data_IF_333520981618
#
_entry.id   IF_333520981618
#
_cell.length_a   1.000
_cell.length_b   1.000
_cell.length_c   1.000
_cell.angle_alpha   90.00
_cell.angle_beta   90.00
_cell.angle_gamma   90.00
#
_symmetry.space_group_name_H-M   'P 1'
#
loop_
_entity.id
_entity.type
_entity.pdbx_description
1 polymer ?
#
# COMPACT_ATOMS: atom_id res chain seq x y z
N UNK A 1 21.73 -47.98 -48.38
CA UNK A 1 21.18 -46.92 -48.63
C UNK A 1 19.74 -46.99 -47.56
N UNK A 2 20.90 -45.59 -46.35
CA UNK A 2 19.68 -45.74 -45.03
C UNK A 2 19.61 -44.27 -44.93
N UNK A 3 18.02 -44.25 -44.87
CA UNK A 3 17.59 -42.68 -44.83
C UNK A 3 17.14 -42.26 -43.09
N UNK A 4 18.07 -41.87 -42.66
CA UNK A 4 17.74 -40.96 -41.19
C UNK A 4 16.66 -40.08 -41.37
N UNK A 5 15.74 -40.19 -40.95
CA UNK A 5 14.38 -39.08 -40.37
C UNK A 5 14.96 -38.04 -39.12
N UNK A 6 15.07 -37.08 -40.07
CA UNK A 6 15.09 -36.14 -38.87
C UNK A 6 13.63 -35.64 -38.50
N UNK A 7 13.57 -36.28 -36.88
CA UNK A 7 12.50 -35.83 -36.28
C UNK A 7 12.78 -34.09 -35.18
N UNK A 8 12.35 -33.47 -36.42
CA UNK A 8 11.84 -31.61 -35.53
C UNK A 8 11.23 -31.61 -34.90
N UNK A 9 12.44 -31.13 -33.63
CA UNK A 9 11.75 -30.95 -32.10
C UNK A 9 10.52 -29.64 -32.46
N UNK A 10 9.58 -29.60 -32.04
CA UNK A 10 8.23 -28.95 -31.44
C UNK A 10 8.71 -28.19 -30.50
N UNK A 11 9.42 -27.24 -30.47
CA UNK A 11 9.06 -26.37 -29.21
C UNK A 11 7.66 -26.16 -29.03
N UNK A 12 7.10 -26.18 -28.37
CA UNK A 12 5.86 -26.18 -27.56
C UNK A 12 6.30 -24.43 -27.10
N UNK A 13 6.24 -23.19 -27.65
CA UNK A 13 5.62 -22.42 -27.01
C UNK A 13 5.15 -22.27 -25.83
N UNK A 14 5.34 -22.36 -25.03
CA UNK A 14 4.23 -21.78 -23.62
C UNK A 14 3.92 -20.92 -24.12
N UNK A 15 2.30 -21.08 -24.22
CA UNK A 15 1.20 -19.98 -24.32
C UNK A 15 0.95 -19.38 -22.90
N UNK A 16 1.91 -18.58 -22.71
CA UNK A 16 1.25 -18.14 -21.71
C UNK A 16 -0.12 -17.75 -21.20
N UNK A 17 -0.70 -18.73 -20.80
CA UNK A 17 -2.23 -17.80 -20.28
C UNK A 17 -2.05 -16.77 -19.32
N UNK A 18 -2.21 -15.81 -20.14
CA UNK A 18 -2.62 -14.61 -19.31
C UNK A 18 -4.26 -14.86 -18.29
N UNK A 19 -4.09 -15.74 -18.16
CA UNK A 19 -5.43 -16.18 -16.87
C UNK A 19 -5.40 -14.49 -16.33
N UNK A 20 -6.63 -14.01 -17.12
CA UNK A 20 -7.26 -12.62 -16.45
C UNK A 20 -8.14 -13.07 -15.62
N UNK A 21 -7.38 -13.17 -14.33
CA UNK A 21 -7.84 -13.62 -12.97
C UNK A 21 -8.31 -12.86 -12.51
N UNK A 22 -9.94 -12.08 -12.58
CA UNK A 22 -10.44 -11.52 -12.20
C UNK A 22 -10.28 -11.12 -10.52
N UNK A 23 -9.07 -10.69 -10.25
CA UNK A 23 -8.90 -10.39 -8.68
C UNK A 23 -9.54 -9.45 -7.81
N UNK A 24 -10.50 -9.62 -6.88
CA UNK A 24 -11.04 -8.95 -6.09
C UNK A 24 -10.01 -8.05 -5.57
N UNK A 25 -10.97 -6.59 -5.54
CA UNK A 25 -9.85 -5.53 -4.90
C UNK A 25 -10.83 -5.41 -3.46
N UNK A 26 -10.08 -5.77 -2.46
CA UNK A 26 -11.22 -5.24 -1.37
C UNK A 26 -10.75 -4.18 -0.49
N UNK A 27 -9.74 -3.71 -0.87
CA UNK A 27 -8.98 -2.22 -0.15
C UNK A 27 -8.76 -1.03 -0.86
N UNK A 28 -9.36 0.31 -0.88
CA UNK A 28 -9.01 1.11 -1.82
C UNK A 28 -8.67 2.79 -0.98
N UNK A 29 -7.86 3.22 -1.21
CA UNK A 29 -7.12 4.27 -0.51
C UNK A 29 -6.25 5.46 -1.80
N UNK A 30 -6.31 6.63 -1.51
CA UNK A 30 -6.78 8.27 -2.27
C UNK A 30 -5.18 8.81 -1.47
N UNK A 31 -4.37 9.04 -2.46
CA UNK A 31 -3.05 10.13 -1.53
C UNK A 31 -3.80 11.44 -0.97
N UNK A 32 -3.42 12.23 0.05
CA UNK A 32 -4.13 13.18 0.40
C UNK A 32 -3.97 14.43 -0.80
N UNK A 33 -3.00 14.52 -1.75
CA UNK A 33 -2.43 15.21 -2.88
C UNK A 33 -3.41 14.70 -3.70
N UNK A 34 -3.91 13.55 -3.84
CA UNK A 34 -4.79 13.30 -5.20
C UNK A 34 -3.91 12.28 -6.14
N UNK A 35 -2.67 12.51 -5.98
CA UNK A 35 -2.01 12.04 -6.99
C UNK A 35 -2.08 10.80 -7.47
N UNK A 36 -1.87 9.33 -6.04
CA UNK A 36 -2.05 8.32 -6.27
C UNK A 36 -2.67 7.54 -5.50
N UNK A 37 -3.40 6.72 -6.20
CA UNK A 37 -4.58 5.56 -5.73
C UNK A 37 -3.51 4.39 -5.33
N UNK A 38 -3.78 3.45 -4.30
CA UNK A 38 -3.69 2.55 -3.71
C UNK A 38 -4.86 1.82 -3.60
N UNK A 39 -4.56 0.19 -4.27
CA UNK A 39 -5.62 -0.62 -4.38
C UNK A 39 -4.83 -1.84 -4.14
N UNK A 40 -5.74 -3.01 -2.66
CA UNK A 40 -5.39 -4.19 -2.39
C UNK A 40 -6.23 -5.26 -2.75
N UNK A 41 -5.62 -6.45 -3.36
CA UNK A 41 -6.65 -7.33 -3.33
C UNK A 41 -5.99 -8.70 -2.86
N UNK A 42 -7.52 -9.36 -3.18
CA UNK A 42 -7.11 -11.16 -2.48
C UNK A 42 -5.84 -11.87 -2.90
N UNK A 43 -4.90 -11.22 -3.64
CA UNK A 43 -3.91 -11.99 -4.64
C UNK A 43 -2.70 -11.73 -3.96
N UNK A 44 -2.71 -11.18 -2.87
CA UNK A 44 -1.75 -10.41 -2.01
C UNK A 44 -0.82 -8.95 -2.66
N UNK A 45 -1.34 -8.65 -3.62
CA UNK A 45 -0.73 -7.70 -4.16
C UNK A 45 -1.40 -6.40 -3.98
N UNK A 46 -0.59 -5.19 -3.59
CA UNK A 46 -1.06 -3.29 -3.18
C UNK A 46 -0.31 -3.18 -4.24
N UNK A 47 -1.03 -2.42 -5.44
CA UNK A 47 -0.90 -1.59 -6.45
C UNK A 47 -1.15 0.12 -6.41
N UNK A 48 0.10 0.93 -6.61
CA UNK A 48 -0.28 2.09 -6.48
C UNK A 48 -0.38 2.49 -8.26
N UNK A 49 -1.25 3.17 -7.94
CA UNK A 49 -1.65 3.94 -9.76
C UNK A 49 -1.34 5.63 -9.64
N UNK A 50 -0.71 5.85 -10.63
CA UNK A 50 -0.91 7.59 -10.95
C UNK A 50 -2.47 7.97 -11.51
N UNK A 51 -3.19 8.84 -10.40
CA UNK A 51 -4.36 9.18 -11.42
C UNK A 51 -4.45 10.02 -12.30
N UNK A 52 -3.36 10.63 -12.58
CA UNK A 52 -3.39 11.62 -14.17
C UNK A 52 -3.05 10.58 -15.33
N UNK A 53 -2.33 9.59 -15.21
CA UNK A 53 -2.63 8.61 -16.31
C UNK A 53 -3.03 7.55 -16.41
N UNK A 54 -4.12 6.78 -15.29
CA UNK A 54 -4.35 5.79 -14.90
C UNK A 54 -3.27 4.62 -15.29
N UNK A 55 -2.19 4.60 -15.03
CA UNK A 55 -1.01 3.35 -14.90
C UNK A 55 -0.78 2.95 -13.50
N UNK A 56 -0.72 2.09 -13.36
CA UNK A 56 0.25 1.00 -12.47
C UNK A 56 1.49 1.83 -12.58
N UNK A 57 1.99 2.68 -11.33
CA UNK A 57 3.64 2.82 -10.90
C UNK A 57 4.34 2.09 -10.31
N UNK A 58 3.85 1.46 -9.27
CA UNK A 58 3.92 0.20 -8.84
C UNK A 58 3.33 -0.79 -8.02
N UNK A 59 3.82 -2.10 -7.71
CA UNK A 59 3.35 -3.51 -7.44
C UNK A 59 4.00 -3.80 -5.95
N UNK A 60 3.48 -4.48 -5.24
CA UNK A 60 4.06 -4.38 -3.78
C UNK A 60 3.26 -5.74 -3.87
N UNK A 61 4.27 -6.85 -3.72
CA UNK A 61 4.00 -7.87 -3.10
C UNK A 61 3.69 -8.40 -1.84
N UNK A 62 2.45 -8.47 -0.95
CA UNK A 62 2.29 -9.02 0.60
C UNK A 62 2.93 -10.38 0.20
N UNK A 63 3.92 -10.77 1.39
CA UNK A 63 4.44 -12.37 0.95
C UNK A 63 3.24 -13.42 1.77
N UNK A 64 2.54 -13.53 1.09
CA UNK A 64 1.44 -14.47 1.37
C UNK A 64 0.09 -14.17 1.89
N UNK A 65 -0.23 -12.59 2.58
CA UNK A 65 -0.90 -11.91 2.97
C UNK A 65 -1.98 -11.29 2.01
N UNK A 66 -3.33 -11.51 2.26
CA UNK A 66 -4.19 -10.56 1.76
C UNK A 66 -4.04 -9.49 2.28
N UNK A 67 -4.38 -8.14 1.93
CA UNK A 67 -4.42 -6.72 2.31
C UNK A 67 -6.11 -6.61 2.67
N UNK A 68 -6.14 -6.38 3.83
CA UNK A 68 -7.71 -5.64 5.05
C UNK A 68 -7.95 -4.57 4.31
N UNK A 69 -6.78 -3.57 4.30
CA UNK A 69 -7.31 -2.23 4.07
C UNK A 69 -5.75 -1.88 3.69
N UNK A 70 -5.83 -0.63 3.58
CA UNK A 70 -4.60 0.14 2.65
C UNK A 70 -4.99 2.00 3.32
N UNK A 71 -4.02 2.49 3.58
CA UNK A 71 -3.90 3.47 4.07
C UNK A 71 -2.59 4.73 3.78
N UNK A 72 -3.54 5.90 3.18
CA UNK A 72 -2.17 6.56 2.32
C UNK A 72 -1.86 7.94 3.77
N UNK A 73 -1.01 8.40 4.72
CA UNK A 73 -0.42 9.52 5.63
C UNK A 73 -0.37 10.57 4.43
N UNK A 74 -0.23 11.89 5.25
CA UNK A 74 -0.02 13.12 4.76
C UNK A 74 0.58 13.22 3.97
N UNK A 75 2.23 12.41 4.36
CA UNK A 75 3.73 12.81 3.63
C UNK A 75 3.50 11.89 2.26
N UNK A 76 2.35 11.07 2.04
CA UNK A 76 2.21 9.97 0.86
C UNK A 76 3.19 8.11 1.52
N UNK A 77 3.11 8.14 2.68
CA UNK A 77 3.60 6.92 3.06
C UNK A 77 2.32 5.88 2.74
N UNK A 78 2.65 4.58 3.05
CA UNK A 78 0.97 4.34 1.94
C UNK A 78 1.57 2.85 3.65
N UNK A 79 0.52 2.69 4.49
CA UNK A 79 0.56 1.31 5.16
C UNK A 79 -0.67 0.63 4.73
N UNK A 80 -0.05 -1.20 4.99
CA UNK A 80 -0.69 -1.62 4.35
C UNK A 80 -1.20 -2.48 5.38
N UNK A 81 -2.91 -2.80 6.36
CA UNK A 81 -2.74 -3.86 6.90
C UNK A 81 -3.76 -5.01 6.34
N UNK A 82 -2.77 -6.10 6.75
CA UNK A 82 -2.81 -7.24 7.04
C UNK A 82 -3.49 -7.67 8.10
N UNK A 83 -4.62 -8.94 7.87
CA UNK A 83 -5.23 -9.40 9.38
C UNK A 83 -3.94 -9.65 10.79
N UNK A 84 -3.12 -9.56 10.55
CA UNK A 84 -2.39 -9.92 11.96
C UNK A 84 -1.15 -8.88 12.05
N UNK A 85 -0.74 -8.40 11.20
CA UNK A 85 0.55 -6.96 10.77
C UNK A 85 -0.13 -5.77 9.77
N UNK A 86 0.99 -5.05 10.66
CA UNK A 86 0.49 -3.67 9.56
C UNK A 86 1.84 -3.69 8.81
N UNK A 87 2.06 -3.38 7.94
CA UNK A 87 3.35 -2.79 7.59
C UNK A 87 3.35 -1.35 6.51
N UNK A 88 4.13 -0.61 6.50
CA UNK A 88 4.62 0.76 6.54
C UNK A 88 5.68 0.80 5.48
N UNK A 89 5.14 1.19 4.44
CA UNK A 89 6.20 1.71 3.27
C UNK A 89 6.36 2.96 3.16
N UNK A 90 7.25 3.79 2.59
CA UNK A 90 8.12 4.73 2.28
C UNK A 90 6.86 5.24 0.98
N UNK A 91 6.96 6.64 0.56
CA UNK A 91 6.20 7.41 -0.18
C UNK A 91 6.26 6.68 -1.46
N UNK A 92 5.21 6.52 -2.25
CA UNK A 92 5.05 6.35 -3.84
C UNK A 92 6.12 6.61 -4.33
N UNK A 93 6.77 7.69 -4.34
CA UNK A 93 8.05 8.63 -5.04
C UNK A 93 9.15 8.22 -4.50
N UNK A 94 9.25 7.50 -3.58
CA UNK A 94 10.61 7.34 -3.23
C UNK A 94 10.82 5.93 -2.87
N UNK A 95 10.07 4.96 -3.15
CA UNK A 95 9.63 3.25 -3.09
C UNK A 95 10.88 3.26 -3.93
N UNK A 96 11.75 2.38 -3.40
CA UNK A 96 12.89 1.78 -4.51
C UNK A 96 13.56 0.46 -4.27
N UNK A 97 12.54 0.04 -3.11
CA UNK A 97 12.43 -1.52 -2.34
C UNK A 97 11.19 -1.70 -2.16
N UNK A 98 11.20 -3.36 -1.94
CA UNK A 98 10.10 -4.10 -1.69
C UNK A 98 9.95 -3.98 0.29
N UNK A 99 11.12 -3.65 0.91
CA UNK A 99 11.31 -3.70 1.88
C UNK A 99 10.38 -2.52 2.91
N UNK A 100 9.49 -3.09 3.78
CA UNK A 100 8.77 -1.79 4.73
C UNK A 100 9.79 -1.08 5.54
N UNK A 101 8.93 0.25 5.85
CA UNK A 101 9.49 1.08 6.53
C UNK A 101 9.57 0.62 7.55
N UNK A 102 8.18 0.03 7.78
CA UNK A 102 8.28 -0.40 9.97
C UNK A 102 7.14 -1.42 9.34
N UNK A 103 7.40 -2.69 10.03
CA UNK A 103 6.87 -3.07 10.34
C UNK A 103 5.98 -3.67 12.09
N UNK A 104 4.73 -3.58 12.44
CA UNK A 104 4.15 -3.98 13.44
C UNK A 104 3.10 -5.32 13.10
N UNK A 105 3.52 -6.39 14.27
CA UNK A 105 2.56 -7.62 14.27
C UNK A 105 1.59 -7.11 16.03
N UNK A 106 0.12 -7.14 15.44
CA UNK A 106 -0.83 -7.18 16.28
C UNK A 106 -0.54 -8.56 17.13
N UNK A 107 -1.07 -8.15 18.02
CA UNK A 107 -0.98 -9.75 19.40
C UNK A 107 -2.31 -9.83 19.17
N UNK A 108 -2.67 -11.08 18.88
CA UNK A 108 -3.76 -11.85 18.95
C UNK A 108 -5.27 -11.57 18.57
N UNK A 109 -5.52 -10.35 17.65
CA UNK A 109 -7.13 -9.49 17.28
C UNK A 109 -6.65 -9.48 15.50
N UNK A 110 -7.40 -9.67 14.80
CA UNK A 110 -7.66 -9.33 13.35
C UNK A 110 -7.52 -8.09 13.41
N UNK A 111 -6.95 -7.08 12.60
CA UNK A 111 -7.42 -5.95 11.79
C UNK A 111 -8.17 -5.74 11.05
N UNK A 112 -9.26 -4.75 11.25
CA UNK A 112 -10.13 -4.33 10.35
C UNK A 112 -10.18 -3.16 9.49
N UNK A 113 -9.38 -2.50 9.97
CA UNK A 113 -9.19 -0.73 9.40
C UNK A 113 -8.09 -0.41 10.10
N UNK A 114 -7.32 0.38 9.31
CA UNK A 114 -6.23 1.62 9.45
C UNK A 114 -6.60 3.06 9.71
N UNK A 115 -6.01 4.28 10.00
CA UNK A 115 -6.12 5.47 9.35
C UNK A 115 -5.00 6.08 10.45
N UNK A 116 -4.45 6.88 9.43
CA UNK A 116 -3.62 8.02 9.74
C UNK A 116 -3.93 9.07 10.20
N UNK A 117 -3.89 9.46 11.33
CA UNK A 117 -4.12 11.21 11.90
C UNK A 117 -3.75 12.13 11.47
N UNK A 118 -4.86 12.83 10.62
CA UNK A 118 -3.92 14.05 10.13
C UNK A 118 -3.08 14.91 10.87
N UNK A 119 -2.21 15.70 10.48
CA UNK A 119 -1.19 16.78 11.22
C UNK A 119 -0.29 16.10 12.24
N UNK A 120 0.03 14.36 12.20
CA UNK A 120 0.12 13.76 13.42
C UNK A 120 0.93 12.70 12.88
N UNK A 121 2.41 12.23 13.53
CA UNK A 121 2.81 10.73 13.32
C UNK A 121 2.09 9.38 13.76
N UNK A 122 0.93 9.16 13.91
CA UNK A 122 0.19 8.77 14.43
C UNK A 122 -0.41 7.84 13.15
N UNK A 123 -0.51 6.51 13.24
CA UNK A 123 -1.45 5.44 13.00
C UNK A 123 -2.07 4.65 13.72
N UNK A 124 -3.61 4.95 13.36
CA UNK A 124 -4.51 3.80 14.35
C UNK A 124 -5.00 2.94 13.15
N UNK A 125 -4.85 1.89 14.18
CA UNK A 125 -5.20 0.58 14.03
C UNK A 125 -6.56 0.04 14.49
N UNK A 126 -7.95 -0.17 13.64
CA UNK A 126 -9.14 -1.19 14.50
C UNK A 126 -9.15 -2.25 14.34
N UNK A 127 -9.44 -2.61 15.10
CA UNK A 127 -9.43 -4.81 15.30
C UNK A 127 -10.23 -4.94 16.54
N UNK A 128 -10.72 -6.04 16.31
CA UNK A 128 -11.74 -6.87 17.28
C UNK A 128 -11.68 -6.74 18.67
N UNK A 129 -10.44 -6.09 19.53
CA UNK A 129 -10.24 -6.18 20.79
C UNK A 129 -10.52 -4.50 21.00
N UNK A 130 -10.23 -3.94 19.81
CA UNK A 130 -9.98 -2.40 20.10
C UNK A 130 -9.55 -1.70 19.11
N UNK A 131 -8.58 -0.74 19.30
CA UNK A 131 -7.68 -0.01 18.15
C UNK A 131 -6.73 0.64 19.24
N UNK A 132 -5.47 -0.26 18.36
CA UNK A 132 -4.01 0.24 18.57
C UNK A 132 -3.34 1.52 18.13
N UNK A 133 -2.48 2.59 18.88
CA UNK A 133 -1.78 3.34 17.79
C UNK A 133 -0.51 3.17 17.33
N UNK A 134 0.28 2.99 16.46
CA UNK A 134 1.50 3.36 16.07
C UNK A 134 1.98 4.35 15.18
N UNK A 135 3.50 4.62 16.33
CA UNK A 135 3.92 5.76 15.77
C UNK A 135 4.71 5.64 14.62
N UNK A 136 4.61 6.69 13.82
CA UNK A 136 4.66 6.84 12.32
C UNK A 136 5.66 7.47 12.11
N UNK A 137 7.01 7.60 11.99
CA UNK A 137 7.64 9.23 11.91
C UNK A 137 7.93 9.97 10.72
N UNK A 138 7.14 10.68 10.42
CA UNK A 138 7.27 11.41 9.27
C UNK A 138 6.35 10.93 8.48
N UNK A 139 5.33 10.99 8.87
CA UNK A 139 3.81 10.24 8.25
C UNK A 139 2.91 11.24 8.60
N UNK A 140 3.11 12.85 9.50
CA UNK A 140 2.31 14.00 9.30
C UNK A 140 3.28 15.32 9.33
N UNK A 141 2.66 16.21 8.60
CA UNK A 141 3.08 17.71 8.15
C UNK A 141 2.13 18.05 9.40
N UNK A 142 3.05 19.25 10.40
CA UNK A 142 2.15 19.70 11.37
C UNK A 142 1.71 21.14 10.74
N UNK A 143 0.47 21.43 10.85
CA UNK A 143 0.01 22.56 9.97
C UNK A 143 0.35 23.76 11.29
N UNK A 144 1.79 24.38 10.49
CA UNK A 144 1.84 25.69 11.39
C UNK A 144 0.98 26.64 11.10
N UNK A 145 0.22 26.82 10.03
CA UNK A 145 -1.07 28.01 9.82
C UNK A 145 -2.13 28.14 11.47
N UNK A 146 -2.45 26.89 11.74
CA UNK A 146 -3.46 26.76 12.89
C UNK A 146 -3.16 27.37 13.67
N UNK A 147 -1.41 27.57 14.28
CA UNK A 147 -1.12 27.94 15.79
C UNK A 147 -1.01 29.72 15.24
N UNK A 148 -0.88 29.98 14.35
CA UNK A 148 -0.23 31.59 13.42
C UNK A 148 -1.53 32.40 13.41
N UNK A 149 -2.10 32.03 12.64
CA UNK A 149 -3.51 32.42 12.42
C UNK A 149 -4.57 33.10 13.54
N UNK A 150 -4.41 32.74 14.90
CA UNK A 150 -5.45 32.77 15.87
C UNK A 150 -4.47 33.97 17.05
N UNK A 151 -3.77 34.50 16.87
CA UNK A 151 -2.71 35.18 17.69
C UNK A 151 -3.51 36.60 17.89
N UNK A 152 -4.78 37.09 19.35
CA UNK A 152 -5.42 38.06 19.34
C UNK A 152 -4.37 39.60 19.17
N UNK A 153 -3.19 38.69 19.96
CA UNK A 153 -2.18 39.91 20.22
C UNK A 153 -0.70 40.26 19.73
N UNK A 154 -1.46 39.43 18.29
CA UNK A 154 0.00 40.32 17.07
C UNK A 154 -0.36 41.94 17.01
N UNK A 155 0.56 42.31 17.46
CA UNK A 155 0.57 43.68 16.66
C UNK A 155 0.39 44.53 15.22
N UNK A 156 -0.24 44.51 15.17
CA UNK A 156 -0.28 45.22 13.52
C UNK A 156 1.24 46.24 13.33
#
# INVERSE_FOLDING_TARGET
MSRRRRRGARQSVGEQDNDNKKTQVDAVACAFDGTYLATGGMDGFVKVWDCRTWRAVKELRLSGRAPVDVAFSQTGRIAVTCSKSVEIYESAKKLKAFQPYLSHKLDGSHATNSVFRPFEDVLLVGHALGVDSILVPGSGEASYDAIDGDDPYRSK
#
